data_IF_261420770753
#
_entry.id   IF_261420770753
#
_cell.length_a   1.000
_cell.length_b   1.000
_cell.length_c   1.000
_cell.angle_alpha   90.00
_cell.angle_beta   90.00
_cell.angle_gamma   90.00
#
_symmetry.space_group_name_H-M   'P 1'
#
loop_
_entity.id
_entity.type
_entity.pdbx_description
1 polymer ?
#
# COMPACT_ATOMS: atom_id res chain seq x y z
N UNK A 1 12.24 -5.88 -1.67
CA UNK A 1 11.56 -6.61 -0.68
C UNK A 1 10.56 -5.75 -0.69
N UNK A 2 9.07 -5.93 -1.08
CA UNK A 2 8.05 -5.37 -0.94
C UNK A 2 7.43 -5.03 0.82
N UNK A 3 7.41 -3.65 0.95
CA UNK A 3 6.92 -3.98 2.60
C UNK A 3 5.97 -3.80 2.88
N UNK A 4 4.79 -4.33 3.15
CA UNK A 4 3.55 -4.02 3.72
C UNK A 4 3.19 -2.24 4.36
N UNK A 5 2.69 -1.52 3.61
CA UNK A 5 2.29 -0.32 4.60
C UNK A 5 0.74 -0.70 4.99
N UNK A 6 0.13 -1.05 5.98
CA UNK A 6 -1.71 -1.24 5.84
C UNK A 6 -1.90 -0.17 6.43
N UNK A 7 -0.78 0.12 7.80
CA UNK A 7 -1.04 1.18 8.69
C UNK A 7 -1.69 2.80 7.56
N UNK A 8 -0.36 3.07 7.22
CA UNK A 8 -0.60 4.34 6.13
C UNK A 8 -2.03 4.26 5.49
N UNK A 9 -1.97 3.09 4.53
CA UNK A 9 -2.95 3.20 3.93
C UNK A 9 -4.70 3.44 4.63
N UNK A 10 -4.56 2.79 5.65
CA UNK A 10 -5.71 2.79 7.18
C UNK A 10 -5.75 4.67 6.99
N UNK A 11 -4.09 5.12 7.01
CA UNK A 11 -4.49 6.88 7.13
C UNK A 11 -5.07 7.51 6.05
N UNK A 12 -4.38 6.76 5.60
CA UNK A 12 -4.17 7.76 3.38
C UNK A 12 -5.66 7.58 3.36
N UNK A 13 -6.30 6.43 3.76
CA UNK A 13 -8.12 6.43 3.16
C UNK A 13 -8.57 7.21 4.20
N UNK A 14 -8.56 7.48 5.18
CA UNK A 14 -9.36 8.73 6.35
C UNK A 14 -10.02 7.34 7.06
N UNK A 15 -9.75 6.16 7.13
CA UNK A 15 -10.38 5.11 8.11
C UNK A 15 -9.66 4.78 9.21
N UNK A 16 -9.93 4.05 9.90
CA UNK A 16 -10.06 3.15 11.53
C UNK A 16 -9.11 2.02 11.26
N UNK A 17 -8.34 1.94 12.47
CA UNK A 17 -7.98 0.24 12.34
C UNK A 17 -9.10 -0.25 13.33
N UNK A 18 -10.46 0.40 13.86
CA UNK A 18 -11.44 0.09 14.67
C UNK A 18 -12.62 -0.22 13.25
N UNK A 19 -12.68 0.65 12.66
CA UNK A 19 -13.73 0.94 11.65
C UNK A 19 -13.67 -0.11 10.38
N UNK A 20 -12.10 -0.68 10.04
CA UNK A 20 -11.49 -1.65 9.39
C UNK A 20 -12.02 -3.17 9.75
N UNK A 21 -11.81 -3.46 11.42
CA UNK A 21 -12.09 -4.40 11.91
C UNK A 21 -13.64 -4.74 12.20
N UNK A 22 -14.55 -3.46 12.21
CA UNK A 22 -15.92 -3.69 12.32
C UNK A 22 -16.60 -4.38 10.90
N UNK A 23 -15.56 -3.21 10.16
CA UNK A 23 -16.41 -4.23 8.40
C UNK A 23 -15.68 -5.55 7.87
N UNK A 24 -15.10 -6.00 8.72
CA UNK A 24 -14.50 -7.53 8.60
C UNK A 24 -15.06 -8.19 9.05
N UNK A 25 -15.55 -7.66 10.56
CA UNK A 25 -16.55 -8.55 11.42
C UNK A 25 -15.12 -9.53 12.45
N UNK A 26 -14.09 -8.80 12.62
CA UNK A 26 -12.91 -9.11 13.21
C UNK A 26 -12.88 -8.51 14.64
N UNK A 27 -12.08 -8.70 15.44
CA UNK A 27 -11.48 -7.89 16.31
C UNK A 27 -10.36 -6.77 16.38
N UNK A 28 -10.36 -6.19 16.97
CA UNK A 28 -9.08 -5.08 16.64
C UNK A 28 -7.88 -5.54 16.82
N UNK A 29 -7.59 -6.35 17.93
CA UNK A 29 -6.62 -7.65 18.18
C UNK A 29 -6.14 -8.37 17.09
N UNK A 30 -6.81 -8.82 17.06
CA UNK A 30 -7.11 -9.56 15.41
C UNK A 30 -6.43 -9.04 14.34
N UNK A 31 -7.41 -7.76 13.60
CA UNK A 31 -6.48 -7.46 13.25
C UNK A 31 -5.31 -6.89 12.71
N UNK A 32 -4.89 -6.22 14.33
CA UNK A 32 -3.77 -5.73 14.99
C UNK A 32 -2.13 -6.91 15.16
N UNK A 33 -2.89 -8.33 15.12
CA UNK A 33 -1.73 -9.38 14.53
C UNK A 33 -1.75 -9.85 13.03
N UNK A 34 -2.55 -9.28 11.96
CA UNK A 34 -2.72 -9.16 10.58
C UNK A 34 -1.56 -7.79 10.19
N UNK A 35 -1.51 -7.09 11.11
CA UNK A 35 -1.28 -5.44 10.16
C UNK A 35 0.56 -6.10 10.46
N UNK A 36 0.64 -6.25 11.39
CA UNK A 36 1.84 -6.27 11.99
C UNK A 36 2.69 -7.64 11.93
N UNK A 37 1.88 -8.61 11.41
CA UNK A 37 2.30 -10.33 11.39
C UNK A 37 2.84 -10.47 9.52
N UNK A 38 2.61 -12.00 9.24
CA UNK A 38 2.43 -12.39 7.43
C UNK A 38 1.36 -12.88 7.42
N UNK A 39 0.26 -11.56 6.96
CA UNK A 39 -1.41 -12.08 6.71
C UNK A 39 -1.22 -12.78 5.02
N UNK A 40 -2.31 -13.96 5.30
CA UNK A 40 -2.45 -14.34 3.59
C UNK A 40 -3.15 -13.74 2.79
N UNK A 41 -2.65 -13.60 1.54
CA UNK A 41 -3.46 -13.23 0.43
C UNK A 41 -4.78 -12.76 0.83
N UNK A 42 -5.39 -13.83 0.63
CA UNK A 42 -7.00 -13.27 1.50
C UNK A 42 -7.39 -12.18 2.70
N UNK A 43 -6.32 -12.37 3.38
CA UNK A 43 -6.54 -11.11 4.23
C UNK A 43 -6.60 -10.03 4.23
N UNK A 44 -5.24 -9.84 3.25
CA UNK A 44 -5.07 -8.46 2.32
C UNK A 44 -6.17 -8.49 1.51
N UNK A 45 -6.98 -9.13 0.88
CA UNK A 45 -8.11 -8.65 -0.19
C UNK A 45 -8.53 -7.97 0.87
N UNK A 46 -9.41 -8.90 1.82
CA UNK A 46 -10.46 -8.18 3.00
C UNK A 46 -10.16 -6.79 3.40
N UNK A 47 -8.75 -6.82 3.88
CA UNK A 47 -8.08 -5.47 4.33
C UNK A 47 -8.22 -4.52 3.51
N UNK A 48 -8.02 -4.77 2.06
CA UNK A 48 -8.07 -3.69 1.28
C UNK A 48 -9.67 -3.16 0.55
N UNK A 49 -10.44 -4.37 0.69
CA UNK A 49 -12.08 -4.44 0.53
C UNK A 49 -12.57 -3.25 1.78
N UNK A 50 -12.35 -3.79 2.51
CA UNK A 50 -12.75 -2.28 3.83
C UNK A 50 -12.08 -1.30 4.06
N UNK A 51 -11.17 -1.12 3.54
CA UNK A 51 -10.57 0.27 3.72
C UNK A 51 -11.23 1.44 2.10
N UNK A 52 -11.75 -0.10 0.39
CA UNK A 52 -11.85 0.53 -0.11
C UNK A 52 -10.79 0.87 -1.04
N UNK A 53 -9.81 0.36 -0.47
CA UNK A 53 -8.52 0.50 -1.41
C UNK A 53 -8.26 -0.46 -2.59
N UNK A 54 -7.36 -0.34 -3.56
CA UNK A 54 -6.87 -1.33 -4.24
C UNK A 54 -5.73 -2.29 -3.54
N UNK A 55 -5.38 -3.30 -3.19
CA UNK A 55 -4.80 -4.52 -2.86
C UNK A 55 -2.95 -3.95 -2.97
N UNK A 56 -2.68 -3.06 -3.97
CA UNK A 56 -1.38 -2.93 -4.31
C UNK A 56 -1.44 -1.43 -3.23
N UNK A 57 -1.90 -1.21 -2.94
CA UNK A 57 -1.96 0.20 -1.83
C UNK A 57 -1.56 -0.12 -0.72
N UNK A 58 -1.69 -1.52 -0.22
CA UNK A 58 -0.79 -2.17 1.19
C UNK A 58 0.60 -2.78 1.11
N UNK A 59 1.13 -2.33 -0.22
CA UNK A 59 2.47 -2.16 -0.48
C UNK A 59 2.96 -1.06 -0.89
N UNK A 60 4.41 -1.14 0.07
CA UNK A 60 5.29 -0.03 -0.53
C UNK A 60 5.67 0.04 -2.10
N UNK A 61 5.55 1.38 -2.42
CA UNK A 61 5.42 1.62 -3.88
C UNK A 61 6.71 1.26 -4.15
N UNK A 62 7.72 0.96 -5.10
CA UNK A 62 9.13 0.89 -5.17
C UNK A 62 8.87 2.31 -5.46
N UNK A 63 10.21 3.16 -4.37
CA UNK A 63 10.53 4.39 -4.65
C UNK A 63 11.53 4.14 -6.12
N UNK A 64 10.20 5.07 -7.01
CA UNK A 64 10.99 5.32 -8.33
C UNK A 64 11.94 6.80 -8.30
N UNK A 65 12.99 6.42 -7.95
CA UNK A 65 13.87 7.89 -7.86
C UNK A 65 14.34 8.11 -9.01
N UNK A 66 13.57 8.97 -9.36
CA UNK A 66 13.87 9.73 -11.06
C UNK A 66 12.54 8.68 -11.90
N UNK A 67 11.69 9.79 -12.77
CA UNK A 67 11.22 10.26 -13.80
C UNK A 67 12.06 9.69 -14.24
N UNK A 68 12.35 8.14 -14.60
CA UNK A 68 12.91 7.41 -15.58
C UNK A 68 12.28 7.94 -17.16
N UNK A 69 12.38 9.20 -17.09
CA UNK A 69 11.97 9.87 -18.90
C UNK A 69 12.94 9.33 -19.73
N UNK A 70 12.99 8.57 -20.45
CA UNK A 70 13.64 7.28 -21.36
C UNK A 70 14.21 8.10 -22.77
N UNK A 71 14.62 8.85 -23.52
CA UNK A 71 14.82 9.04 -24.91
C UNK A 71 14.14 8.05 -25.92
N UNK A 72 13.04 9.01 -27.13
CA UNK A 72 12.20 7.51 -27.34
C UNK A 72 12.80 7.56 -29.01
N UNK A 73 13.89 8.47 -28.88
CA UNK A 73 14.71 8.35 -29.90
C UNK A 73 16.61 7.05 -30.17
N UNK A 74 16.84 7.03 -28.92
CA UNK A 74 17.64 6.28 -28.30
C UNK A 74 17.94 5.54 -26.67
N UNK A 75 17.00 5.57 -26.48
CA UNK A 75 16.45 4.64 -24.97
C UNK A 75 17.55 5.10 -24.06
N UNK A 76 17.99 6.33 -24.23
CA UNK A 76 19.02 7.04 -22.74
C UNK A 76 17.84 7.30 -21.61
N UNK A 77 18.17 7.39 -20.57
CA UNK A 77 17.90 8.11 -19.51
C UNK A 77 18.03 9.38 -19.23
N UNK A 78 17.17 10.54 -19.30
CA UNK A 78 16.97 11.98 -19.51
C UNK A 78 17.16 12.29 -17.58
N UNK A 79 18.13 12.95 -17.33
CA UNK A 79 17.83 13.68 -15.93
C UNK A 79 17.57 15.25 -16.06
N UNK A 80 16.03 15.48 -15.74
CA UNK A 80 15.55 17.03 -15.98
C UNK A 80 16.38 17.37 -14.33
N UNK A 81 16.97 18.44 -14.53
CA UNK A 81 16.80 19.74 -12.92
C UNK A 81 16.14 20.60 -13.43
N UNK A 82 14.94 20.33 -12.10
CA UNK A 82 14.03 21.42 -12.04
C UNK A 82 15.08 22.28 -11.39
N UNK A 83 15.21 23.72 -11.87
CA UNK A 83 16.13 24.86 -11.26
C UNK A 83 14.25 25.79 -10.15
#
# INVERSE_FOLDING_TARGET
MDRLIIKEAIKHYGTSVNEVAEKMGISRVTLSTHINGNPSTEILLRIADAIGCPVTELFEQPKKDSLSITCPNCGHPLKIKVE
#
